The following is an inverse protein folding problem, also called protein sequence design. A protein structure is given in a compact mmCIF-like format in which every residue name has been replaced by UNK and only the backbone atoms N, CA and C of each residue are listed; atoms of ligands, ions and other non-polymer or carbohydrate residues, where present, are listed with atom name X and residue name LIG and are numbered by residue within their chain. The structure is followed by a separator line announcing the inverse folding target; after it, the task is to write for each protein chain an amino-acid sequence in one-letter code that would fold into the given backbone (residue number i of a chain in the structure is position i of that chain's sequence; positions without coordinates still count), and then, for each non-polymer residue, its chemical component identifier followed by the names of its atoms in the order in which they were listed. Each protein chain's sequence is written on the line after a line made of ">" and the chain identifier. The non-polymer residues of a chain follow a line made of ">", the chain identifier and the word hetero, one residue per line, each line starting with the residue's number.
data_IF_172931676918
#
_entry.id   IF_172931676918
#
_cell.length_a   1.000
_cell.length_b   1.000
_cell.length_c   1.000
_cell.angle_alpha   90.00
_cell.angle_beta   90.00
_cell.angle_gamma   90.00
#
_symmetry.space_group_name_H-M   'P 1'
#
loop_
_entity.id
_entity.type
_entity.pdbx_description
1 polymer ?
#
# COMPACT_ATOMS: atom_id res chain seq x y z
N UNK A 1 -11.67 4.12 30.76
CA UNK A 1 -10.07 4.30 31.09
C UNK A 1 -9.45 4.88 30.46
N UNK A 2 -8.78 5.58 31.27
CA UNK A 2 -7.91 7.26 30.59
C UNK A 2 -6.22 6.33 29.49
N UNK A 3 -6.52 6.51 28.38
CA UNK A 3 -5.67 6.41 27.45
C UNK A 3 -4.21 6.49 27.46
N UNK A 4 -3.85 7.71 28.96
CA UNK A 4 -2.77 7.87 29.70
C UNK A 4 -2.00 6.97 30.51
N UNK A 5 -3.26 6.03 31.15
CA UNK A 5 -2.75 4.68 32.15
C UNK A 5 -2.25 3.52 31.59
N UNK A 6 -2.69 3.50 30.22
CA UNK A 6 -2.28 2.49 28.96
C UNK A 6 -1.03 2.38 28.34
N UNK A 7 -0.80 3.44 28.48
CA UNK A 7 0.85 3.90 27.90
C UNK A 7 1.78 4.45 28.54
N UNK A 8 1.30 4.98 29.69
CA UNK A 8 2.37 5.74 30.73
C UNK A 8 2.80 7.32 30.13
N UNK A 9 2.01 7.44 29.18
CA UNK A 9 2.77 8.99 28.20
C UNK A 9 1.55 9.30 27.62
N UNK A 10 1.58 10.63 26.83
CA UNK A 10 1.09 11.62 26.07
C UNK A 10 1.47 11.32 24.64
N UNK A 11 0.36 11.78 23.59
CA UNK A 11 1.14 11.22 22.51
C UNK A 11 2.45 12.28 21.94
N UNK A 12 2.24 13.51 22.14
CA UNK A 12 2.95 14.78 22.48
C UNK A 12 4.23 14.22 22.99
N UNK A 13 4.70 13.68 24.30
CA UNK A 13 5.55 12.75 24.49
C UNK A 13 6.15 11.94 24.46
N UNK A 14 5.24 10.59 23.71
CA UNK A 14 5.74 9.61 22.78
C UNK A 14 6.23 9.89 21.53
N UNK A 15 6.14 10.87 20.54
CA UNK A 15 6.63 11.25 19.16
C UNK A 15 7.75 12.33 19.51
N UNK A 16 7.52 13.04 20.78
CA UNK A 16 9.18 13.73 21.01
C UNK A 16 9.93 12.79 21.50
N UNK A 17 9.94 11.45 22.06
CA UNK A 17 10.81 10.56 22.63
C UNK A 17 11.54 9.77 20.98
N UNK A 18 10.58 9.68 20.78
CA UNK A 18 10.82 8.65 19.21
C UNK A 18 11.62 9.62 18.53
N UNK A 19 10.79 10.79 18.06
CA UNK A 19 12.07 11.97 17.60
C UNK A 19 13.57 11.89 17.83
N UNK A 20 13.64 11.94 19.32
CA UNK A 20 15.01 12.11 19.81
C UNK A 20 15.96 11.51 19.54
N UNK A 21 15.03 9.92 19.67
CA UNK A 21 15.99 8.70 19.67
C UNK A 21 16.79 8.56 18.16
N UNK A 22 16.38 9.06 17.39
CA UNK A 22 16.77 9.57 15.90
C UNK A 22 16.72 8.02 14.74
N UNK A 23 15.72 6.84 14.85
CA UNK A 23 15.94 5.70 14.32
C UNK A 23 16.28 6.02 12.72
N UNK A 24 16.80 4.73 12.23
CA UNK A 24 16.35 4.88 10.71
C UNK A 24 15.10 4.30 10.22
N UNK A 25 14.74 4.77 9.27
CA UNK A 25 13.06 4.94 9.07
C UNK A 25 12.76 4.59 8.04
N UNK A 26 12.93 2.98 7.98
CA UNK A 26 12.57 2.15 6.52
C UNK A 26 11.13 1.98 6.85
N UNK A 27 10.05 3.06 7.69
CA UNK A 27 8.97 2.25 7.40
C UNK A 27 8.44 3.79 6.58
N UNK A 28 6.56 4.19 6.67
CA UNK A 28 6.16 5.06 6.11
C UNK A 28 6.27 6.42 7.13
N UNK A 29 5.99 7.66 6.67
CA UNK A 29 5.50 7.99 5.24
C UNK A 29 7.31 8.12 4.64
N UNK A 30 7.40 8.57 3.21
CA UNK A 30 8.32 8.61 2.48
C UNK A 30 9.81 9.70 2.89
N UNK A 31 8.93 10.51 3.38
CA UNK A 31 9.50 11.59 3.49
C UNK A 31 10.51 11.86 5.43
N UNK A 32 10.13 10.59 5.48
CA UNK A 32 11.18 9.84 6.68
C UNK A 32 11.49 10.97 7.94
N UNK A 33 10.61 12.00 7.81
CA UNK A 33 10.97 12.85 8.96
C UNK A 33 12.16 13.46 8.38
N UNK A 34 12.71 13.71 7.39
CA UNK A 34 13.66 14.99 7.14
C UNK A 34 13.39 15.78 6.26
N UNK A 35 13.72 17.20 6.47
CA UNK A 35 13.69 18.51 6.31
C UNK A 35 12.97 18.63 4.90
N UNK A 36 11.78 18.07 4.33
CA UNK A 36 11.06 18.33 3.52
C UNK A 36 11.29 19.80 2.95
N UNK A 37 11.59 20.80 2.00
CA UNK A 37 11.69 22.06 2.02
C UNK A 37 10.74 23.16 2.62
N UNK A 38 9.76 22.61 3.42
CA UNK A 38 9.00 23.47 4.09
C UNK A 38 9.19 24.69 5.08
N UNK A 39 10.60 24.79 5.51
CA UNK A 39 11.43 25.03 6.40
C UNK A 39 10.24 25.91 7.84
N UNK A 40 10.40 25.32 8.79
CA UNK A 40 9.70 25.42 10.48
C UNK A 40 8.40 26.71 10.15
N UNK A 41 8.14 26.99 9.00
CA UNK A 41 6.61 27.51 9.40
C UNK A 41 5.46 26.73 8.70
N UNK A 42 4.92 25.56 9.16
CA UNK A 42 3.68 24.52 8.58
C UNK A 42 2.67 24.88 8.66
N UNK A 43 2.26 26.26 10.14
CA UNK A 43 1.12 26.97 10.40
C UNK A 43 1.04 28.18 9.14
N UNK A 44 1.89 28.60 8.69
CA UNK A 44 1.58 29.58 8.13
C UNK A 44 1.00 29.04 6.23
N UNK A 45 1.10 27.50 5.91
CA UNK A 45 0.68 27.23 5.10
C UNK A 45 -0.62 26.41 5.22
N UNK A 46 -0.95 26.41 6.06
CA UNK A 46 -2.47 25.70 6.87
C UNK A 46 -3.26 26.59 6.45
N UNK A 47 -3.62 26.96 5.24
CA UNK A 47 -5.14 27.67 4.44
C UNK A 47 -6.45 26.48 4.25
N UNK A 48 -7.02 27.84 3.43
CA UNK A 48 -8.64 27.66 3.22
C UNK A 48 -8.32 27.40 1.46
N UNK A 49 -9.77 27.65 0.85
CA UNK A 49 -10.14 28.10 -0.46
C UNK A 49 -10.07 29.91 -0.14
N UNK A 50 -8.95 30.16 -0.68
CA UNK A 50 -8.60 31.59 -0.72
C UNK A 50 -8.13 32.14 -2.31
N UNK A 51 -8.45 33.56 -2.67
CA UNK A 51 -7.81 34.12 -3.60
C UNK A 51 -5.79 33.36 -3.85
N UNK A 52 -6.26 32.79 -4.75
CA UNK A 52 -4.81 32.29 -5.58
C UNK A 52 -4.56 30.74 -4.73
N UNK A 53 -5.85 30.37 -4.01
CA UNK A 53 -5.14 28.56 -3.41
C UNK A 53 -6.07 27.91 -4.49
N UNK A 54 -6.69 28.39 -5.11
CA UNK A 54 -7.70 27.28 -5.71
C UNK A 54 -8.90 26.61 -4.55
N UNK A 55 -9.69 25.61 -5.05
CA UNK A 55 -10.43 24.92 -4.53
C UNK A 55 -10.26 23.50 -4.94
N UNK A 56 -9.90 21.97 -4.01
CA UNK A 56 -9.74 20.84 -4.23
C UNK A 56 -11.20 20.35 -4.98
N UNK A 57 -12.64 20.87 -5.06
CA UNK A 57 -13.38 20.09 -5.22
C UNK A 57 -13.72 20.15 -6.45
N UNK A 58 -13.34 21.46 -6.97
CA UNK A 58 -13.22 22.19 -8.55
C UNK A 58 -12.50 23.21 -8.99
N UNK A 59 -11.18 22.45 -9.19
CA UNK A 59 -9.90 22.98 -9.72
C UNK A 59 -9.78 23.52 -10.86
N UNK A 60 -9.29 25.09 -10.73
CA UNK A 60 -9.34 25.96 -11.59
C UNK A 60 -8.13 26.53 -11.85
N UNK A 61 -7.14 26.29 -11.18
CA UNK A 61 -6.06 27.19 -10.39
C UNK A 61 -4.58 26.07 -10.23
N UNK A 62 -4.01 26.64 -9.30
CA UNK A 62 -2.88 25.64 -9.02
C UNK A 62 -2.94 24.65 -8.75
N UNK A 63 -4.35 24.29 -8.11
CA UNK A 63 -4.55 22.37 -7.69
C UNK A 63 -4.61 21.64 -9.36
N UNK A 64 -5.58 22.16 -10.09
CA UNK A 64 -5.73 22.09 -11.23
C UNK A 64 -4.51 22.20 -11.98
N UNK A 65 -3.82 22.89 -12.07
CA UNK A 65 -1.88 22.45 -12.44
C UNK A 65 -1.16 21.20 -11.83
N UNK A 66 -1.18 21.29 -10.42
CA UNK A 66 -1.35 19.99 -9.95
C UNK A 66 -1.72 18.16 -10.40
N UNK A 67 -3.00 18.45 -10.31
CA UNK A 67 -3.22 17.09 -11.45
C UNK A 67 -2.96 17.21 -12.53
N UNK A 68 -3.47 18.19 -13.27
CA UNK A 68 -2.51 17.92 -14.53
C UNK A 68 -1.24 17.47 -14.76
N UNK A 69 -0.46 17.76 -13.90
CA UNK A 69 1.29 17.40 -14.09
C UNK A 69 1.09 15.76 -13.13
N UNK A 70 0.78 15.43 -12.37
CA UNK A 70 0.31 13.69 -12.09
C UNK A 70 -0.27 13.28 -13.54
N UNK A 71 -1.66 13.41 -13.82
CA UNK A 71 -2.32 13.23 -14.84
C UNK A 71 -0.88 12.82 -15.78
N UNK A 72 -0.22 13.72 -16.53
CA UNK A 72 0.98 13.56 -17.27
C UNK A 72 2.17 12.43 -17.26
N UNK A 73 2.53 12.83 -15.67
CA UNK A 73 3.46 11.86 -15.24
C UNK A 73 3.05 10.41 -15.10
N UNK A 74 1.85 10.44 -14.80
CA UNK A 74 1.46 8.96 -15.18
C UNK A 74 0.47 8.25 -16.05
N UNK A 75 0.78 9.24 -17.02
CA UNK A 75 -0.27 8.50 -18.44
C UNK A 75 -1.49 8.55 -18.18
N UNK A 76 -2.55 8.97 -17.76
CA UNK A 76 -3.73 9.19 -17.01
C UNK A 76 -4.64 9.79 -18.42
N UNK A 77 -5.74 9.75 -18.04
CA UNK A 77 -6.73 10.89 -18.65
C UNK A 77 -6.77 11.36 -17.90
N UNK A 78 -6.80 11.77 -16.49
CA UNK A 78 -7.44 12.46 -15.80
C UNK A 78 -7.08 12.03 -14.22
N UNK A 79 -6.42 13.07 -13.11
CA UNK A 79 -5.71 12.64 -12.04
C UNK A 79 -6.51 13.98 -11.33
N UNK A 80 -6.60 13.00 -9.65
CA UNK A 80 -7.47 14.48 -9.03
C UNK A 80 -6.86 13.98 -7.19
N UNK A 81 -6.34 14.82 -6.46
CA UNK A 81 -5.61 14.87 -5.68
C UNK A 81 -6.83 14.47 -4.52
N UNK A 82 -5.67 13.38 -3.66
CA UNK A 82 -6.79 12.86 -2.33
C UNK A 82 -5.96 13.26 -0.87
N UNK A 83 -6.56 13.84 0.02
CA UNK A 83 -6.07 14.22 1.00
C UNK A 83 -6.75 13.31 2.19
N UNK A 84 -7.51 12.11 1.75
CA UNK A 84 -8.15 10.70 2.67
C UNK A 84 -7.23 9.78 2.54
N UNK A 85 -6.20 9.75 2.07
CA UNK A 85 -4.97 8.69 1.32
C UNK A 85 -5.65 7.60 0.12
N UNK A 86 -5.17 6.91 -0.35
CA UNK A 86 -5.75 6.12 -0.86
C UNK A 86 -7.02 4.98 -0.79
N UNK A 87 -7.13 5.31 0.78
CA UNK A 87 -8.28 4.70 1.61
C UNK A 87 -9.66 5.80 0.57
N UNK A 88 -9.99 7.09 0.41
CA UNK A 88 -10.71 7.91 -0.09
C UNK A 88 -10.63 7.17 -1.63
N UNK A 89 -9.77 7.18 -2.25
CA UNK A 89 -9.60 6.44 -3.75
C UNK A 89 -10.33 5.54 -4.29
N UNK A 90 -10.08 4.08 -3.22
CA UNK A 90 -10.97 2.98 -3.37
C UNK A 90 -12.53 3.17 -3.33
N UNK A 91 -12.45 4.38 -1.84
CA UNK A 91 -14.10 4.65 -1.79
C UNK A 91 -14.85 5.14 -2.82
N UNK A 92 -13.93 5.92 -3.82
CA UNK A 92 -14.08 7.03 -4.72
C UNK A 92 -14.62 6.19 -5.83
N UNK A 93 -13.41 4.68 -6.10
CA UNK A 93 -13.45 3.93 -7.30
C UNK A 93 -14.86 2.71 -7.19
N UNK A 94 -15.22 2.59 -6.24
CA UNK A 94 -16.25 1.41 -5.66
C UNK A 94 -17.51 2.07 -6.25
N UNK A 95 -17.70 3.94 -5.21
CA UNK A 95 -18.92 4.14 -5.30
C UNK A 95 -19.26 5.27 -6.81
N UNK A 96 -18.29 4.94 -7.47
CA UNK A 96 -18.28 5.33 -8.78
C UNK A 96 -19.31 4.55 -9.59
N UNK A 97 -18.92 2.99 -9.58
CA UNK A 97 -19.28 2.00 -10.25
C UNK A 97 -21.04 2.46 -9.87
N UNK A 98 -21.26 2.75 -9.10
CA UNK A 98 -22.99 2.79 -8.62
C UNK A 98 -22.52 1.83 -7.85
N UNK A 99 -23.93 1.77 -6.82
CA UNK A 99 -24.64 0.96 -6.17
C UNK A 99 -25.11 -0.78 -6.37
N UNK A 100 -24.70 -1.46 -5.67
CA UNK A 100 -25.27 -3.03 -5.92
C UNK A 100 -24.50 -3.24 -7.16
N UNK A 101 -22.98 -3.15 -7.34
CA UNK A 101 -22.40 -4.44 -8.60
C UNK A 101 -21.67 -5.35 -8.11
N UNK A 102 -21.77 -6.34 -8.91
CA UNK A 102 -20.83 -7.51 -8.24
C UNK A 102 -19.04 -6.76 -9.15
N UNK A 103 -18.52 -7.20 -7.99
CA UNK A 103 -16.81 -6.94 -7.67
C UNK A 103 -16.21 -8.21 -7.78
N UNK A 104 -15.36 -8.59 -8.17
CA UNK A 104 -14.60 -9.86 -8.42
C UNK A 104 -13.23 -9.26 -7.54
N UNK A 105 -12.98 -9.39 -6.44
CA UNK A 105 -11.23 -9.46 -5.69
C UNK A 105 -10.51 -10.17 -5.26
N UNK A 106 -9.08 -9.73 -5.09
CA UNK A 106 -7.66 -10.98 -4.35
C UNK A 106 -8.62 -10.66 -2.42
N UNK A 107 -8.51 -11.99 -2.21
CA UNK A 107 -8.66 -11.97 -0.43
C UNK A 107 -7.68 -11.51 0.09
N UNK A 108 -6.35 -11.45 -0.58
CA UNK A 108 -5.31 -9.99 -0.11
C UNK A 108 -5.67 -8.42 -0.13
N UNK A 109 -6.69 -8.26 -0.64
CA UNK A 109 -7.36 -6.89 -0.67
C UNK A 109 -7.20 -6.03 0.90
N UNK A 110 -6.49 -5.05 0.41
CA UNK A 110 -6.56 -4.10 1.78
C UNK A 110 -8.36 -3.51 2.76
N UNK A 111 -8.02 -3.73 4.16
CA UNK A 111 -8.97 -3.39 4.15
C UNK A 111 -10.44 -2.30 3.96
N UNK A 112 -9.50 -1.48 3.49
CA UNK A 112 -10.31 -0.16 2.92
C UNK A 112 -10.75 -0.55 1.79
N UNK A 113 -10.61 -1.49 0.50
CA UNK A 113 -11.34 -1.92 -0.05
C UNK A 113 -12.93 -2.82 -0.03
N UNK A 114 -12.53 -3.67 1.35
CA UNK A 114 -13.81 -4.22 1.65
C UNK A 114 -14.62 -3.16 2.89
N UNK A 115 -14.10 -1.94 2.96
CA UNK A 115 -15.04 -0.54 2.89
C UNK A 115 -15.75 -0.37 2.56
N UNK A 116 -14.75 0.20 1.14
CA UNK A 116 -15.45 0.32 0.09
C UNK A 116 -16.52 -0.52 -0.60
N UNK A 117 -16.47 -1.78 -0.72
CA UNK A 117 -17.64 -2.36 -1.40
C UNK A 117 -18.64 -2.85 -0.38
N UNK A 118 -18.81 -2.81 0.89
CA UNK A 118 -19.76 -2.34 1.68
C UNK A 118 -20.47 -1.22 2.05
N UNK A 119 -19.75 -0.04 2.17
CA UNK A 119 -20.58 1.86 1.34
C UNK A 119 -21.15 1.48 0.14
N UNK A 120 -20.44 0.61 -0.74
CA UNK A 120 -21.48 0.50 -2.01
C UNK A 120 -22.46 -0.53 -2.55
N UNK A 121 -22.35 -1.11 -1.31
CA UNK A 121 -23.61 -2.50 -1.53
C UNK A 121 -22.81 -3.21 -2.06
N UNK A 122 -21.89 -3.48 -2.29
CA UNK A 122 -21.77 -4.82 -3.83
C UNK A 122 -21.69 -5.77 -3.54
N UNK A 123 -22.11 -6.74 -3.99
CA UNK A 123 -21.63 -7.92 -4.01
C UNK A 123 -19.92 -8.41 -3.99
N UNK A 124 -19.26 -9.01 -3.08
CA UNK A 124 -17.94 -9.68 -3.08
C UNK A 124 -17.72 -10.65 -3.93
N UNK A 125 -17.28 -10.79 -4.70
CA UNK A 125 -16.74 -12.46 -4.91
C UNK A 125 -15.04 -12.32 -4.58
N UNK A 126 -14.33 -13.31 -4.07
CA UNK A 126 -13.16 -12.94 -3.57
C UNK A 126 -12.56 -14.56 -3.90
N UNK A 127 -11.15 -14.33 -4.51
CA UNK A 127 -10.12 -15.48 -5.25
C UNK A 127 -9.30 -15.38 -4.40
N UNK A 128 -8.44 -16.77 -4.16
CA UNK A 128 -7.30 -16.72 -3.51
C UNK A 128 -6.22 -16.55 -4.44
N UNK A 129 -4.66 -15.50 -4.04
CA UNK A 129 -3.90 -15.58 -5.37
C UNK A 129 -2.90 -16.89 -4.95
N UNK A 130 -2.20 -17.78 -5.73
CA UNK A 130 -1.54 -18.51 -5.78
C UNK A 130 -0.41 -18.49 -4.54
N UNK A 131 -0.21 -19.55 -3.77
CA UNK A 131 0.91 -19.52 -2.82
C UNK A 131 2.13 -20.07 -3.34
N UNK A 132 3.38 -19.45 -2.77
CA UNK A 132 4.37 -19.83 -2.85
C UNK A 132 5.09 -20.27 -2.15
N UNK A 133 4.96 -21.93 -2.21
CA UNK A 133 5.40 -23.15 -0.96
C UNK A 133 6.98 -22.67 -0.29
N UNK A 134 7.78 -22.25 -1.37
CA UNK A 134 9.37 -22.35 -1.01
C UNK A 134 9.30 -20.71 -0.08
N UNK A 135 8.42 -19.83 -0.39
CA UNK A 135 8.59 -18.69 0.27
C UNK A 135 7.82 -18.44 1.59
N UNK A 136 6.61 -19.52 1.42
CA UNK A 136 5.55 -19.55 2.56
C UNK A 136 5.26 -17.93 2.30
N UNK A 137 4.63 -17.67 1.40
CA UNK A 137 3.71 -16.07 0.81
C UNK A 137 2.99 -16.55 0.00
N UNK A 138 1.88 -15.42 -0.29
CA UNK A 138 0.64 -15.70 -1.08
C UNK A 138 1.65 -14.34 -2.66
N UNK A 139 1.21 -14.63 -3.49
CA UNK A 139 2.02 -14.33 -4.61
C UNK A 139 1.07 -13.67 -4.96
N UNK A 140 0.71 -13.78 -6.35
CA UNK A 140 -0.63 -12.27 -7.10
C UNK A 140 -1.74 -13.25 -7.63
N UNK A 141 -2.51 -12.90 -8.16
CA UNK A 141 -3.89 -13.26 -8.97
C UNK A 141 -3.17 -13.65 -10.03
N UNK A 142 -3.39 -14.27 -11.15
CA UNK A 142 -3.34 -14.74 -12.39
C UNK A 142 -4.45 -14.11 -13.10
N UNK A 143 -4.35 -13.87 -14.33
CA UNK A 143 -5.42 -13.31 -15.66
C UNK A 143 -6.05 -14.85 -15.69
N UNK A 144 -5.41 -15.93 -15.46
CA UNK A 144 -6.23 -17.20 -15.61
C UNK A 144 -7.28 -17.46 -14.97
N UNK A 145 -6.98 -17.28 -12.97
CA UNK A 145 -7.53 -17.19 -12.44
C UNK A 145 -8.89 -16.09 -12.80
N UNK A 146 -8.78 -15.00 -12.76
CA UNK A 146 -9.61 -13.90 -12.98
C UNK A 146 -10.76 -14.53 -14.31
N UNK A 147 -10.10 -14.85 -15.41
CA UNK A 147 -11.33 -15.41 -16.41
C UNK A 147 -11.86 -16.52 -16.14
N UNK A 148 -11.42 -17.92 -15.23
CA UNK A 148 -11.97 -18.87 -14.80
C UNK A 148 -13.11 -18.36 -14.09
N UNK A 149 -13.22 -17.72 -13.20
CA UNK A 149 -14.36 -16.73 -12.42
C UNK A 149 -15.28 -15.96 -13.00
N UNK A 150 -14.58 -15.28 -14.04
CA UNK A 150 -16.08 -14.44 -14.94
C UNK A 150 -16.40 -14.80 -15.85
N UNK A 151 -16.03 -16.63 -16.15
CA UNK A 151 -16.39 -17.17 -17.33
C UNK A 151 -18.01 -18.17 -15.80
N UNK A 152 -17.59 -18.12 -14.62
CA UNK A 152 -18.52 -18.89 -13.74
C UNK A 152 -19.56 -17.97 -13.39
N UNK A 153 -19.05 -16.74 -13.17
CA UNK A 153 -19.92 -15.90 -13.02
C UNK A 153 -19.55 -14.26 -13.41
N UNK A 154 -20.51 -13.20 -14.32
CA UNK A 154 -19.97 -11.94 -14.95
C UNK A 154 -19.86 -11.48 -13.32
N UNK A 155 -18.88 -10.36 -13.42
CA UNK A 155 -19.04 -9.10 -12.73
C UNK A 155 -18.75 -7.84 -13.37
N UNK A 156 -19.21 -6.36 -12.63
CA UNK A 156 -18.85 -5.92 -13.40
C UNK A 156 -17.61 -5.18 -13.33
N UNK A 157 -16.78 -5.33 -12.21
CA UNK A 157 -15.19 -4.85 -11.66
C UNK A 157 -14.55 -5.81 -11.42
N UNK A 158 -13.21 -6.18 -12.10
CA UNK A 158 -12.29 -6.88 -10.74
C UNK A 158 -11.27 -5.75 -9.83
N UNK A 159 -11.25 -5.74 -8.80
CA UNK A 159 -10.51 -4.97 -7.92
C UNK A 159 -8.96 -5.57 -7.73
N UNK A 160 -7.95 -5.35 -7.89
CA UNK A 160 -6.45 -5.82 -8.18
C UNK A 160 -5.98 -4.63 -7.07
N UNK A 161 -4.92 -5.66 -5.98
CA UNK A 161 -4.18 -4.87 -5.20
C UNK A 161 -2.35 -5.02 -6.22
N UNK A 162 -2.06 -4.15 -6.72
CA UNK A 162 -0.72 -4.33 -7.21
C UNK A 162 0.31 -3.38 -7.21
N UNK A 163 1.02 -3.41 -6.68
CA UNK A 163 2.43 -4.16 -6.11
C UNK A 163 1.49 -4.31 -4.49
N UNK A 164 1.34 -5.14 -3.96
CA UNK A 164 1.56 -6.46 -2.40
C UNK A 164 2.35 -5.58 -2.08
N UNK A 165 2.19 -5.90 -0.45
CA UNK A 165 3.25 -5.02 0.82
C UNK A 165 4.63 -5.66 0.60
N UNK A 166 4.68 -6.69 -0.15
CA UNK A 166 6.17 -7.05 -0.20
C UNK A 166 6.85 -6.75 -1.63
N UNK A 167 6.42 -5.77 -2.46
CA UNK A 167 6.68 -5.38 -3.93
C UNK A 167 6.22 -6.07 -4.35
N UNK A 168 5.77 -7.93 -4.64
CA UNK A 168 5.16 -8.63 -5.66
C UNK A 168 3.92 -7.68 -6.85
N UNK A 169 4.05 -7.78 -7.93
CA UNK A 169 3.38 -7.50 -9.00
C UNK A 169 2.77 -8.27 -9.96
N UNK A 170 1.36 -8.11 -10.05
CA UNK A 170 0.64 -9.01 -10.99
C UNK A 170 1.01 -8.50 -12.05
N UNK A 171 0.78 -9.94 -13.18
CA UNK A 171 0.16 -8.96 -14.34
C UNK A 171 -0.81 -8.61 -14.67
N UNK A 172 -1.05 -6.91 -14.60
CA UNK A 172 -2.14 -6.13 -14.52
C UNK A 172 -2.75 -6.19 -15.94
N UNK A 173 -1.28 -5.78 -16.70
CA UNK A 173 -2.25 -5.75 -18.54
C UNK A 173 -2.80 -7.21 -19.07
N UNK A 174 -2.23 -8.09 -18.58
CA UNK A 174 -3.12 -9.64 -18.49
C UNK A 174 -4.64 -9.40 -18.03
N UNK A 175 -4.68 -8.83 -16.76
CA UNK A 175 -5.81 -8.86 -16.04
C UNK A 175 -6.79 -8.57 -16.35
N UNK A 176 -6.00 -7.12 -17.02
CA UNK A 176 -7.38 -5.80 -17.82
C UNK A 176 -7.64 -6.64 -19.22
N UNK A 177 -6.83 -7.39 -20.20
CA UNK A 177 -7.55 -7.51 -21.34
C UNK A 177 -8.78 -8.96 -20.79
N UNK A 178 -8.08 -9.52 -19.81
CA UNK A 178 -9.22 -10.53 -19.52
C UNK A 178 -10.29 -9.75 -18.94
N UNK A 179 -10.09 -8.99 -17.85
CA UNK A 179 -11.46 -8.28 -17.76
C UNK A 179 -12.23 -7.26 -18.29
N UNK A 180 -11.78 -6.76 -19.60
CA UNK A 180 -12.39 -6.26 -20.38
C UNK A 180 -13.15 -6.90 -21.45
N UNK A 181 -12.54 -7.56 -22.01
CA UNK A 181 -13.55 -8.95 -22.90
C UNK A 181 -14.38 -9.51 -22.28
N UNK A 182 -14.76 -9.69 -20.83
CA UNK A 182 -15.76 -10.00 -20.17
C UNK A 182 -17.03 -9.09 -20.29
N UNK A 183 -16.35 -7.83 -20.28
CA UNK A 183 -17.28 -6.34 -20.18
C UNK A 183 -16.69 -5.62 -18.93
N UNK A 184 -15.93 -6.19 -18.12
CA UNK A 184 -15.92 -5.99 -16.50
C UNK A 184 -14.46 -4.74 -16.36
N UNK A 185 -15.00 -3.74 -15.49
CA UNK A 185 -13.58 -2.41 -15.30
C UNK A 185 -12.71 -3.17 -14.62
N UNK A 186 -11.39 -2.80 -14.78
CA UNK A 186 -10.64 -3.03 -13.68
C UNK A 186 -9.94 -1.67 -13.06
N UNK A 187 -10.30 -1.72 -11.52
CA UNK A 187 -9.83 -1.19 -10.50
C UNK A 187 -8.65 -1.61 -9.76
N UNK A 188 -7.81 -0.86 -9.86
CA UNK A 188 -5.90 -1.08 -9.04
C UNK A 188 -5.86 -0.45 -7.73
N UNK A 189 -5.62 -0.99 -6.79
CA UNK A 189 -5.26 -0.66 -5.52
C UNK A 189 -3.37 -0.33 -6.06
N UNK A 190 -3.00 0.31 -6.46
CA UNK A 190 -1.62 0.92 -6.42
C UNK A 190 -1.15 1.80 -5.39
N UNK A 191 -1.53 1.30 -3.94
CA UNK A 191 -1.24 2.52 -3.03
C UNK A 191 0.38 2.58 -2.85
N UNK A 192 1.26 1.33 -2.82
CA UNK A 192 2.80 0.53 -2.91
C UNK A 192 3.37 1.30 -4.17
N UNK A 193 2.44 1.54 -5.46
CA UNK A 193 3.35 2.11 -6.83
C UNK A 193 3.34 3.32 -7.20
N UNK A 194 3.34 4.40 -5.72
CA UNK A 194 3.09 5.22 -6.43
C UNK A 194 4.71 6.25 -7.43
N UNK A 195 5.88 5.32 -6.84
CA UNK A 195 6.86 6.04 -7.70
C UNK A 195 7.70 5.52 -8.90
N UNK A 196 6.76 4.21 -9.48
CA UNK A 196 7.13 3.63 -10.96
C UNK A 196 7.32 4.27 -12.28
N UNK A 197 6.95 5.38 -11.85
CA UNK A 197 6.81 6.31 -13.44
C UNK A 197 8.26 7.04 -13.83
N UNK A 198 9.19 6.66 -12.35
CA UNK A 198 10.28 7.98 -11.79
C UNK A 198 11.48 7.18 -12.43
N UNK A 199 11.53 5.55 -12.73
CA UNK A 199 12.86 5.04 -13.17
C UNK A 199 12.07 3.84 -13.64
N UNK A 200 13.30 3.32 -15.57
CA UNK A 200 13.00 2.53 -16.04
C UNK A 200 13.02 1.11 -15.21
N UNK A 201 14.02 0.98 -14.33
CA UNK A 201 14.71 0.23 -13.08
C UNK A 201 13.52 -0.37 -12.17
N UNK A 202 12.23 0.30 -12.28
CA UNK A 202 10.81 0.07 -11.12
C UNK A 202 10.47 -0.99 -12.56
N UNK A 203 8.97 -1.53 -11.63
CA UNK A 203 8.28 -2.12 -12.45
C UNK A 203 7.07 -1.30 -13.28
N UNK A 204 6.73 -1.63 -14.45
CA UNK A 204 5.96 -1.22 -15.69
C UNK A 204 4.80 -0.89 -15.14
N UNK A 205 3.85 0.00 -14.87
CA UNK A 205 1.99 0.36 -14.33
C UNK A 205 1.80 0.37 -15.92
N UNK A 206 0.85 -0.39 -16.02
CA UNK A 206 0.21 -0.54 -17.57
C UNK A 206 -0.94 0.86 -17.69
N UNK A 207 -0.79 1.76 -17.44
CA UNK A 207 -1.76 2.79 -17.28
C UNK A 207 -2.61 2.82 -18.27
N UNK A 208 -2.40 2.43 -19.56
CA UNK A 208 -3.09 2.84 -20.79
C UNK A 208 -4.30 1.38 -20.61
N UNK A 209 -4.24 0.75 -19.95
CA UNK A 209 -5.10 -0.93 -20.02
C UNK A 209 -6.05 -0.77 -18.52
N UNK A 210 -5.67 -0.15 -17.49
CA UNK A 210 -6.04 0.36 -15.80
C UNK A 210 -7.12 1.16 -16.64
N UNK A 211 -8.85 1.14 -15.83
CA UNK A 211 -9.74 1.78 -15.74
C UNK A 211 -9.65 2.99 -14.61
N UNK A 212 -9.52 2.85 -13.74
CA UNK A 212 -9.00 3.33 -12.38
C UNK A 212 -8.01 2.85 -11.51
N UNK A 213 -7.24 3.85 -11.19
CA UNK A 213 -6.65 3.06 -10.09
C UNK A 213 -6.06 4.62 -8.73
N UNK A 214 -5.38 3.90 -7.46
CA UNK A 214 -5.37 5.01 -6.84
C UNK A 214 -3.52 4.50 -6.71
N UNK A 215 -3.04 5.45 -5.99
CA UNK A 215 -1.36 5.09 -5.10
C UNK A 215 -1.44 6.57 -4.11
N UNK A 216 -0.96 6.00 -3.17
CA UNK A 216 -0.57 6.39 -2.05
C UNK A 216 0.81 7.15 -2.04
N UNK A 217 1.13 8.36 -2.44
CA UNK A 217 1.89 9.57 -2.37
C UNK A 217 3.12 8.88 -1.98
N UNK A 218 2.38 9.27 -0.41
CA UNK A 218 3.39 9.29 0.80
C UNK A 218 3.87 7.81 1.58
N UNK A 219 3.61 7.00 0.67
CA UNK A 219 4.34 5.98 1.23
C UNK A 219 5.46 5.30 0.72
N UNK A 220 5.86 6.01 -0.73
CA UNK A 220 6.97 5.75 -1.43
C UNK A 220 7.87 6.64 -2.12
N UNK A 221 6.93 8.16 -1.55
CA UNK A 221 7.79 9.66 -2.51
C UNK A 221 7.44 10.75 -0.89
N UNK A 222 7.72 11.53 -0.82
CA UNK A 222 8.35 12.84 -0.03
C UNK A 222 6.86 13.19 0.06
N UNK A 223 5.98 12.61 0.43
CA UNK A 223 4.84 13.55 1.09
C UNK A 223 4.18 13.08 2.06
N UNK A 224 3.73 14.20 2.41
CA UNK A 224 2.95 13.83 4.42
C UNK A 224 2.16 12.97 3.59
N UNK A 225 1.80 11.70 5.54
CA UNK A 225 0.81 11.12 5.35
C UNK A 225 -0.38 11.45 4.94
N UNK A 226 -1.30 10.78 4.45
CA UNK A 226 -3.04 10.59 3.63
C UNK A 226 -2.37 11.35 2.42
N UNK A 227 -1.78 11.75 1.90
CA UNK A 227 -1.12 12.20 0.48
C UNK A 227 -1.71 11.16 -0.40
N UNK A 228 -2.56 10.98 -1.48
CA UNK A 228 -2.53 10.33 -2.26
C UNK A 228 -3.28 10.92 -3.36
N UNK A 229 -3.18 9.64 -4.79
CA UNK A 229 -3.72 10.40 -6.07
C UNK A 229 -4.68 9.47 -6.58
N UNK A 230 -5.67 9.84 -7.35
CA UNK A 230 -6.41 9.18 -7.96
C UNK A 230 -6.65 9.16 -9.38
N UNK A 231 -6.85 7.77 -10.17
CA UNK A 231 -6.15 8.39 -11.59
C UNK A 231 -7.42 8.04 -12.20
N UNK A 232 -8.03 8.26 -13.37
CA UNK A 232 -8.65 7.85 -14.65
C UNK A 232 -8.14 7.15 -15.68
N UNK A 233 -7.89 6.34 -16.08
CA UNK A 233 -7.44 5.51 -17.37
C UNK A 233 -7.95 6.39 -18.76
N UNK A 234 -7.30 6.34 -19.69
CA UNK A 234 -7.10 6.40 -21.11
C UNK A 234 -8.37 5.98 -21.94
N UNK A 235 -8.41 4.96 -21.90
CA UNK A 235 -9.59 4.26 -22.58
C UNK A 235 -10.73 4.20 -21.05
N UNK A 236 -10.67 4.27 -20.28
CA UNK A 236 -11.99 4.02 -19.18
C UNK A 236 -13.16 4.84 -19.63
N UNK A 237 -14.61 4.05 -19.57
CA UNK A 237 -15.62 4.47 -20.54
C UNK A 237 -16.51 5.39 -19.47
N UNK A 238 -16.10 5.41 -18.30
CA UNK A 238 -16.43 6.48 -16.86
C UNK A 238 -16.24 7.43 -17.33
N UNK A 239 -17.10 8.66 -17.15
CA UNK A 239 -16.33 10.28 -17.18
C UNK A 239 -15.85 10.59 -16.10
N UNK A 240 -14.90 11.43 -16.20
CA UNK A 240 -13.93 11.78 -15.05
C UNK A 240 -14.37 12.60 -14.04
N UNK A 241 -15.70 13.33 -14.72
CA UNK A 241 -16.40 14.35 -14.08
C UNK A 241 -17.55 13.90 -12.90
N UNK A 242 -18.20 12.70 -13.54
CA UNK A 242 -18.55 11.53 -12.69
C UNK A 242 -17.86 11.29 -11.41
N UNK A 243 -16.40 10.44 -11.95
CA UNK A 243 -15.37 10.56 -10.71
C UNK A 243 -15.31 10.99 -9.76
N UNK A 244 -14.93 12.82 -10.08
CA UNK A 244 -14.83 13.89 -9.51
C UNK A 244 -15.92 13.95 -8.82
N UNK A 245 -17.22 13.71 -8.92
CA UNK A 245 -18.42 14.39 -8.36
C UNK A 245 -17.88 13.21 -7.16
N UNK A 246 -18.52 11.93 -7.17
CA UNK A 246 -18.32 11.05 -6.21
C UNK A 246 -16.97 11.03 -5.60
N UNK A 247 -15.67 11.72 -6.18
CA UNK A 247 -15.00 11.59 -5.07
C UNK A 247 -14.94 12.91 -4.02
N UNK A 248 -15.95 14.10 -4.21
CA UNK A 248 -15.93 15.08 -3.55
C UNK A 248 -17.15 14.91 -2.35
N UNK A 249 -17.36 13.84 -2.62
CA UNK A 249 -18.68 12.91 -1.78
C UNK A 249 -17.59 12.18 -0.31
N UNK A 250 -17.15 12.22 -0.80
CA UNK A 250 -16.29 10.90 -0.16
C UNK A 250 -14.87 11.99 0.63
N UNK A 251 -14.52 12.78 0.47
CA UNK A 251 -13.62 13.85 1.04
C UNK A 251 -13.96 15.22 1.45
N UNK A 252 -13.68 15.84 2.53
CA UNK A 252 -13.47 16.93 3.36
C UNK A 252 -14.11 17.85 2.50
N UNK A 253 -14.58 18.83 2.92
CA UNK A 253 -14.95 19.86 2.11
C UNK A 253 -13.76 20.93 2.51
N UNK A 254 -13.19 20.63 3.72
CA UNK A 254 -11.86 21.69 4.07
C UNK A 254 -10.57 21.06 3.87
N UNK A 255 -9.89 20.59 2.53
CA UNK A 255 -8.77 19.85 2.41
C UNK A 255 -7.99 20.51 2.95
N UNK A 256 -7.08 19.61 3.49
CA UNK A 256 -5.50 20.33 3.64
C UNK A 256 -4.76 20.66 2.75
N UNK A 257 -4.47 21.72 2.84
CA UNK A 257 -3.48 23.01 2.14
C UNK A 257 -2.03 22.29 2.19
N UNK A 258 -1.68 21.86 3.39
CA UNK A 258 -0.29 21.18 3.90
C UNK A 258 0.17 19.85 3.05
N UNK A 259 -1.15 18.95 2.76
CA UNK A 259 -1.17 17.83 2.37
C UNK A 259 -0.88 17.99 0.33
N UNK A 260 -1.90 18.81 -0.23
CA UNK A 260 -1.72 19.07 -1.01
C UNK A 260 -0.21 19.66 -2.08
N UNK A 261 0.49 20.43 -0.60
CA UNK A 261 1.31 20.84 -0.89
C UNK A 261 2.44 20.15 -1.09
N UNK A 262 2.57 19.32 0.10
CA UNK A 262 3.31 18.23 0.20
C UNK A 262 3.08 17.16 -1.53
N UNK A 263 2.07 16.95 -1.76
CA UNK A 263 1.92 16.11 -3.36
C UNK A 263 2.45 16.59 -3.90
N UNK A 264 2.20 18.13 -4.67
CA UNK A 264 2.93 18.91 -5.42
C UNK A 264 4.21 19.17 -5.04
N UNK A 265 5.15 18.97 -4.05
CA UNK A 265 6.56 19.06 -3.94
C UNK A 265 7.07 17.49 -4.61
N UNK A 266 6.30 16.63 -3.78
CA UNK A 266 6.86 15.12 -4.01
C UNK A 266 6.90 15.15 -5.86
N UNK A 267 5.80 15.21 -6.05
CA UNK A 267 5.80 15.19 -7.83
C UNK A 267 7.28 15.94 -8.41
N UNK A 268 7.51 16.88 -7.92
CA UNK A 268 8.46 17.96 -8.48
C UNK A 268 10.08 17.03 -8.08
N UNK A 269 10.15 16.68 -6.70
CA UNK A 269 11.29 15.81 -6.30
C UNK A 269 11.41 14.68 -7.13
N UNK A 270 10.57 14.52 -7.38
CA UNK A 270 10.54 12.76 -7.58
C UNK A 270 10.90 13.21 -9.68
N UNK A 271 10.22 14.30 -10.32
CA UNK A 271 10.67 14.65 -11.62
C UNK A 271 12.24 15.13 -12.10
N UNK A 272 12.31 15.76 -10.97
CA UNK A 272 13.66 16.40 -10.98
C UNK A 272 14.99 16.07 -10.83
N UNK A 273 14.80 14.72 -9.59
CA UNK A 273 15.87 14.33 -9.10
C UNK A 273 15.79 12.93 -9.34
N UNK A 274 14.89 12.72 -10.20
CA UNK A 274 14.67 10.93 -10.20
C UNK A 274 15.01 9.93 -9.28
N UNK A 275 14.92 8.60 -10.48
CA UNK A 275 15.58 7.43 -8.87
C UNK A 275 17.00 7.01 -9.33
N UNK A 276 17.65 7.18 -10.46
CA UNK A 276 18.66 6.68 -10.57
C UNK A 276 19.89 6.64 -9.47
N UNK A 277 19.70 7.29 -8.77
CA UNK A 277 21.27 7.49 -7.61
C UNK A 277 20.30 6.27 -6.34
N UNK A 278 18.84 6.55 -6.23
CA UNK A 278 18.42 5.73 -5.11
C UNK A 278 18.27 3.95 -5.76
N UNK A 279 17.89 3.84 -7.01
CA UNK A 279 18.42 2.32 -7.42
C UNK A 279 19.46 1.36 -6.98
N UNK A 280 20.88 2.71 -7.73
CA UNK A 280 21.87 2.33 -7.12
C UNK A 280 22.25 1.97 -5.75
N UNK A 281 21.86 2.67 -5.14
CA UNK A 281 21.85 2.64 -3.48
C UNK A 281 21.38 0.98 -3.18
N UNK A 282 20.07 0.78 -3.55
CA UNK A 282 19.41 -0.16 -3.39
C UNK A 282 20.04 -1.38 -3.15
N UNK A 283 20.64 -1.30 -4.79
CA UNK A 283 21.51 -2.51 -5.45
C UNK A 283 22.39 -2.72 -4.41
N UNK A 284 23.53 -2.25 -4.25
CA UNK A 284 24.30 -2.24 -3.51
C UNK A 284 24.01 -2.45 -1.77
N UNK A 285 22.89 -2.03 -1.67
CA UNK A 285 22.13 -2.58 0.02
C UNK A 285 21.72 -3.86 -0.25
N UNK A 286 20.90 -4.20 -1.68
CA UNK A 286 20.84 -5.74 -0.99
C UNK A 286 22.13 -6.83 -1.51
N UNK A 287 23.10 -6.51 -2.21
CA UNK A 287 24.46 -6.99 -2.06
C UNK A 287 24.81 -7.09 -1.01
N UNK A 288 25.13 -6.07 -0.02
CA UNK A 288 25.79 -6.05 1.38
C UNK A 288 25.04 -6.77 2.30
N UNK A 289 23.53 -6.85 2.23
CA UNK A 289 22.93 -7.90 3.16
C UNK A 289 22.91 -9.16 2.80
N UNK A 290 23.09 -9.38 1.51
CA UNK A 290 22.90 -11.08 0.61
C UNK A 290 24.54 -11.71 1.08
N UNK A 291 25.75 -10.76 1.66
CA UNK A 291 26.90 -11.11 2.43
C UNK A 291 26.51 -11.19 3.67
N UNK A 292 25.30 -10.83 4.65
CA UNK A 292 25.25 -11.52 5.76
C UNK A 292 24.89 -12.77 5.97
N UNK A 293 25.80 -13.97 6.34
CA UNK A 293 25.75 -15.52 6.69
C UNK A 293 24.05 -15.64 7.18
N UNK A 294 23.20 -16.41 6.88
CA UNK A 294 21.83 -16.44 7.57
C UNK A 294 20.88 -15.62 6.76
N UNK A 295 20.98 -14.40 6.02
CA UNK A 295 20.24 -13.93 5.40
C UNK A 295 19.78 -13.78 3.69
N UNK A 296 18.93 -13.79 3.43
CA UNK A 296 18.66 -13.61 2.01
C UNK A 296 17.22 -12.30 1.90
N UNK A 297 17.86 -11.90 0.78
CA UNK A 297 16.38 -10.75 0.10
C UNK A 297 15.80 -10.91 -0.85
N UNK A 298 14.67 -11.22 -0.95
CA UNK A 298 13.93 -11.56 -1.64
C UNK A 298 14.09 -10.96 -3.07
N UNK A 299 14.11 -11.24 -4.15
CA UNK A 299 14.45 -11.22 -5.88
C UNK A 299 13.86 -11.63 -6.95
N UNK A 300 14.39 -11.71 -7.86
CA UNK A 300 13.71 -12.15 -9.00
C UNK A 300 13.62 -13.58 -9.12
N UNK A 301 14.16 -14.26 -7.87
CA UNK A 301 13.74 -16.14 -7.73
C UNK A 301 12.55 -15.88 -7.23
N UNK A 302 12.31 -14.98 -6.19
CA UNK A 302 10.81 -15.50 -5.71
C UNK A 302 9.39 -15.14 -6.47
N UNK A 303 10.02 -14.70 -7.97
CA UNK A 303 8.73 -14.71 -8.92
C UNK A 303 7.69 -15.46 -9.10
N UNK A 304 7.11 -15.44 -10.09
CA UNK A 304 6.08 -16.80 -10.17
C UNK A 304 5.08 -16.73 -9.00
N UNK A 305 4.09 -17.90 -9.36
CA UNK A 305 2.62 -17.57 -8.25
C UNK A 305 1.79 -16.35 -8.57
N UNK A 306 1.51 -16.36 -10.04
CA UNK A 306 1.02 -15.04 -10.38
C UNK A 306 1.80 -13.69 -10.48
N UNK A 307 2.98 -13.63 -9.51
CA UNK A 307 3.70 -12.42 -9.86
C UNK A 307 4.58 -12.45 -10.79
N UNK A 308 4.94 -11.63 -11.65
CA UNK A 308 6.03 -11.17 -13.03
C UNK A 308 6.75 -10.41 -12.67
N UNK A 309 7.05 -9.29 -11.48
CA UNK A 309 7.81 -8.25 -11.08
C UNK A 309 7.88 -8.13 -10.09
N UNK A 310 8.69 -7.46 -9.71
CA UNK A 310 8.87 -7.02 -8.02
C UNK A 310 9.67 -5.41 -8.04
N UNK A 311 8.79 -4.65 -7.18
CA UNK A 311 9.53 -3.31 -6.41
C UNK A 311 10.73 -3.64 -5.83
N UNK A 312 12.07 -3.80 -6.04
CA UNK A 312 13.40 -3.81 -5.82
C UNK A 312 13.74 -2.70 -4.30
N UNK A 313 12.85 -1.66 -4.41
CA UNK A 313 13.02 -0.56 -3.33
C UNK A 313 12.25 -1.08 -2.04
N UNK A 314 11.75 -1.78 -2.26
CA UNK A 314 10.92 -2.96 -1.25
C UNK A 314 11.80 -3.77 -0.64
N UNK A 315 12.73 -3.90 0.28
CA UNK A 315 13.87 -4.70 1.24
C UNK A 315 13.36 -5.63 1.83
N UNK A 316 12.90 -6.77 1.15
CA UNK A 316 12.46 -7.98 2.17
C UNK A 316 13.42 -8.49 2.42
N UNK A 317 14.04 -8.36 3.92
CA UNK A 317 14.64 -9.81 4.47
C UNK A 317 14.39 -10.82 4.99
N UNK A 318 14.61 -12.08 4.52
CA UNK A 318 14.40 -13.42 4.88
C UNK A 318 15.50 -13.90 6.13
N UNK A 319 15.31 -14.18 7.17
CA UNK A 319 15.88 -14.47 8.51
C UNK A 319 16.24 -15.98 9.12
N UNK A 320 15.32 -16.54 8.07
CA UNK A 320 15.06 -18.26 8.47
C UNK A 320 16.56 -18.67 8.75
N UNK A 321 16.96 -18.87 7.90
CA UNK A 321 18.25 -19.32 7.54
C UNK A 321 19.41 -19.19 8.88
N UNK A 322 18.97 -17.75 9.48
CA UNK A 322 19.73 -17.30 10.85
C UNK A 322 19.28 -18.48 11.91
N UNK A 323 17.91 -19.16 11.63
CA UNK A 323 17.52 -19.43 13.28
C UNK A 323 16.53 -18.87 14.01
N UNK A 324 16.33 -17.78 13.48
CA UNK A 324 15.40 -16.66 14.25
C UNK A 324 14.09 -16.42 13.38
N UNK A 325 12.99 -16.12 13.97
CA UNK A 325 11.97 -15.92 13.29
C UNK A 325 11.89 -13.86 12.88
N UNK A 326 10.75 -13.46 12.33
CA UNK A 326 11.06 -12.28 12.02
C UNK A 326 10.90 -11.13 13.09
N UNK A 327 9.91 -11.77 13.95
CA UNK A 327 9.47 -10.74 15.21
C UNK A 327 11.19 -10.85 16.26
N UNK A 328 11.35 -11.79 16.35
CA UNK A 328 12.95 -11.79 17.06
C UNK A 328 14.02 -10.65 15.92
N UNK A 329 13.74 -10.36 14.87
CA UNK A 329 14.83 -10.41 14.13
C UNK A 329 14.48 -8.55 14.24
N UNK A 330 12.88 -8.44 14.28
CA UNK A 330 12.45 -6.89 14.22
C UNK A 330 12.81 -6.66 15.22
N UNK A 331 12.30 -7.16 16.64
CA UNK A 331 12.96 -6.92 18.10
C UNK A 331 14.19 -6.21 18.11
N UNK A 332 15.36 -6.97 17.60
CA UNK A 332 16.83 -7.09 18.16
C UNK A 332 17.20 -5.87 16.81
N UNK A 333 16.72 -5.21 15.61
CA UNK A 333 16.79 -4.44 14.91
C UNK A 333 16.24 -2.94 15.52
N UNK A 334 15.11 -2.93 16.12
CA UNK A 334 14.77 -2.04 16.62
C UNK A 334 15.67 -1.67 18.05
N UNK A 335 16.33 -2.57 18.89
CA UNK A 335 17.11 -2.22 19.96
C UNK A 335 18.33 -1.67 19.20
N UNK A 336 19.05 -2.11 18.26
CA UNK A 336 19.99 -1.16 17.21
C UNK A 336 19.56 0.06 16.88
N UNK A 337 18.43 0.22 17.08
CA UNK A 337 17.73 1.49 16.27
C UNK A 337 17.56 1.95 15.32
N UNK A 338 17.22 0.61 14.41
CA UNK A 338 16.31 0.39 13.07
C UNK A 338 14.99 -0.17 13.53
N UNK A 339 13.77 0.94 12.59
CA UNK A 339 12.88 0.79 12.59
C UNK A 339 12.34 0.23 11.46
N UNK A 340 11.70 -1.34 10.97
CA UNK A 340 11.75 -1.87 9.81
C UNK A 340 9.95 -1.08 9.52
N UNK A 341 9.41 -1.65 8.28
CA UNK A 341 8.14 -1.39 8.43
C UNK A 341 7.07 -2.54 9.04
N UNK A 342 7.49 -3.78 8.82
CA UNK A 342 6.77 -4.51 9.21
C UNK A 342 7.78 -6.18 9.62
N UNK A 343 7.27 -6.41 10.10
CA UNK A 343 7.70 -8.41 10.35
C UNK A 343 6.04 -9.28 10.27
N UNK A 344 6.95 -10.15 9.20
CA UNK A 344 5.96 -11.70 9.38
C UNK A 344 6.53 -12.84 10.34
N UNK A 345 6.35 -14.14 10.22
CA UNK A 345 6.84 -15.29 10.89
C UNK A 345 8.51 -15.41 10.53
N UNK A 346 8.66 -14.93 9.39
CA UNK A 346 9.91 -15.32 8.50
C UNK A 346 10.67 -14.28 8.50
N UNK A 347 10.60 -13.47 8.12
CA UNK A 347 11.00 -11.89 6.89
C UNK A 347 10.93 -10.20 8.15
N UNK A 348 11.69 -9.45 7.95
CA UNK A 348 11.57 -8.13 8.33
C UNK A 348 11.42 -7.59 6.78
N UNK A 349 10.41 -6.84 6.84
CA UNK A 349 10.28 -5.62 5.50
C UNK A 349 10.28 -4.09 5.72
N UNK A 350 11.24 -3.84 4.54
CA UNK A 350 11.60 -2.21 4.84
C UNK A 350 11.10 -1.90 3.41
N UNK A 351 10.62 -0.46 3.77
CA UNK A 351 10.42 0.29 2.84
C UNK A 351 11.13 1.65 2.49
N UNK A 352 11.92 2.08 1.62
CA UNK A 352 13.22 2.69 1.14
C UNK A 352 12.90 3.50 -0.08
N UNK A 353 13.39 5.27 -0.05
CA UNK A 353 13.03 5.98 -0.52
C UNK A 353 14.16 6.91 -1.09
N UNK A 354 14.50 7.63 -1.96
CA UNK A 354 15.31 8.50 -1.84
C UNK A 354 15.27 9.56 -0.90
N UNK A 355 15.17 9.43 -0.03
CA UNK A 355 15.26 10.47 1.27
C UNK A 355 15.79 9.42 2.52
N UNK A 356 16.33 8.44 2.70
CA UNK A 356 16.86 7.70 3.29
C UNK A 356 18.08 8.09 3.30
N UNK A 357 18.50 8.56 4.44
CA UNK A 357 19.68 8.84 4.87
C UNK A 357 21.28 7.66 4.36
N UNK A 358 22.76 8.38 3.92
CA UNK A 358 22.90 6.82 3.61
C UNK A 358 23.77 6.35 5.18
N UNK A 359 23.61 6.68 6.38
CA UNK A 359 24.28 6.30 7.63
C UNK A 359 23.23 5.45 8.11
N UNK A 360 22.05 6.00 7.80
CA UNK A 360 21.08 4.50 7.91
C UNK A 360 20.79 3.15 7.44
N UNK A 361 21.43 3.10 6.46
CA UNK A 361 22.14 1.68 5.69
C UNK A 361 23.25 0.92 6.44
N UNK A 362 23.84 2.12 6.58
CA UNK A 362 25.69 1.24 7.61
C UNK A 362 24.45 0.98 8.71
N UNK A 363 23.77 1.89 9.40
CA UNK A 363 23.23 1.15 11.13
C UNK A 363 22.27 -0.13 10.36
N UNK A 364 21.44 -0.40 9.41
CA UNK A 364 20.62 -1.40 9.23
C UNK A 364 21.94 -2.14 8.55
N UNK A 365 22.80 -2.34 8.33
CA UNK A 365 23.52 -3.25 7.63
C UNK A 365 24.70 -3.86 9.28
N UNK A 366 24.87 -2.65 10.06
CA UNK A 366 25.38 -2.82 11.68
C UNK A 366 24.21 -4.02 12.42
N UNK A 367 23.27 -3.66 12.90
CA UNK A 367 22.16 -4.39 13.01
C UNK A 367 21.98 -6.00 12.60
N UNK A 368 21.86 -5.80 11.42
CA UNK A 368 21.49 -7.61 10.47
C UNK A 368 22.70 -8.27 11.09
N UNK A 369 24.35 -7.49 10.89
CA UNK A 369 25.10 -8.17 11.41
C UNK A 369 25.15 -8.70 12.74
N UNK A 370 24.83 -8.18 13.47
CA UNK A 370 24.69 -8.65 15.18
C UNK A 370 23.21 -9.31 15.35
N UNK A 371 22.70 -9.81 14.50
CA UNK A 371 21.42 -10.36 14.73
C UNK A 371 21.73 -11.82 15.68
N UNK A 372 20.78 -12.30 16.14
CA UNK A 372 21.08 -13.23 16.90
C UNK A 372 21.15 -14.85 16.50
N UNK A 373 22.15 -15.65 16.13
CA UNK A 373 21.70 -17.25 15.61
C UNK A 373 20.76 -17.97 16.23
N UNK A 374 19.72 -18.98 15.70
CA UNK A 374 18.61 -19.66 16.69
C UNK A 374 19.92 -21.29 16.54
N UNK A 375 19.04 -22.34 17.48
CA UNK A 375 19.42 -23.21 17.35
C UNK A 375 19.62 -24.26 16.13
N UNK A 376 18.10 -23.91 15.11
CA UNK A 376 18.24 -24.61 14.21
C UNK A 376 17.41 -23.95 13.13
N UNK A 377 17.45 -24.38 11.74
CA UNK A 377 16.76 -23.71 11.00
C UNK A 377 15.43 -23.71 10.66
N UNK A 378 15.08 -22.41 10.43
CA UNK A 378 13.46 -22.55 10.80
C UNK A 378 12.69 -22.70 9.29
N UNK A 379 11.66 -24.08 9.15
CA UNK A 379 10.60 -24.40 7.74
C UNK A 379 9.62 -23.15 7.92
N UNK A 380 9.81 -22.68 6.60
CA UNK A 380 8.28 -22.26 6.03
C UNK A 380 7.25 -22.68 5.73
N UNK A 381 6.18 -22.75 6.66
CA UNK A 381 4.90 -23.11 6.61
C UNK A 381 4.11 -22.51 5.04
N UNK A 382 3.30 -23.13 4.45
CA UNK A 382 2.64 -21.93 3.63
C UNK A 382 1.64 -21.75 4.31
N UNK A 383 0.71 -20.28 4.19
CA UNK A 383 0.29 -19.31 4.72
C UNK A 383 -1.02 -19.92 4.43
N UNK A 384 -2.25 -21.19 5.77
CA UNK A 384 -2.71 -21.28 5.57
C UNK A 384 -4.37 -20.26 4.98
N UNK A 385 -4.65 -19.86 3.93
CA UNK A 385 -5.88 -19.24 3.48
C UNK A 385 -7.01 -19.92 2.63
N UNK A 386 -7.99 -19.99 3.36
CA UNK A 386 -9.38 -20.56 2.76
C UNK A 386 -10.12 -19.84 2.72
N UNK A 387 -11.12 -19.83 1.73
CA UNK A 387 -12.18 -18.94 1.21
C UNK A 387 -13.37 -19.14 2.57
N UNK A 388 -13.84 -18.81 3.76
CA UNK A 388 -14.96 -19.15 4.26
C UNK A 388 -16.70 -18.87 3.02
N UNK A 389 -17.26 -19.65 3.49
CA UNK A 389 -18.95 -19.56 2.70
C UNK A 389 -19.03 -18.14 3.31
N UNK A 390 -19.81 -17.31 2.24
CA UNK A 390 -19.99 -15.93 2.66
C UNK A 390 -21.92 -16.45 2.65
N UNK A 391 -22.28 -15.57 3.97
CA UNK A 391 -23.32 -15.94 4.06
C UNK A 391 -24.14 -14.73 4.84
N UNK A 392 -23.88 -13.43 3.97
CA UNK A 392 -24.37 -12.18 4.28
C UNK A 392 -23.42 -11.47 3.37
N UNK A 393 -24.32 -10.06 3.18
CA UNK A 393 -23.31 -8.93 2.63
C UNK A 393 -22.04 -8.49 3.25
N UNK A 394 -21.32 -7.81 2.32
CA UNK A 394 -19.96 -6.85 3.20
C UNK A 394 -20.87 -6.03 4.00
N UNK A 395 -21.91 -5.29 4.10
CA UNK A 395 -22.56 -4.29 4.74
C UNK A 395 -23.47 -4.94 5.41
N UNK A 396 -23.63 -5.80 5.46
CA UNK A 396 -24.80 -6.68 6.54
C UNK A 396 -23.73 -7.16 7.87
N UNK A 397 -22.63 -7.76 7.19
CA UNK A 397 -21.76 -7.77 8.36
C UNK A 397 -20.79 -7.11 9.17
N UNK A 398 -20.59 -5.56 8.27
CA UNK A 398 -19.95 -4.63 9.05
C UNK A 398 -20.82 -3.53 9.61
N UNK A 399 -21.72 -3.07 9.71
CA UNK A 399 -22.51 -2.46 9.88
C UNK A 399 -23.82 -3.06 10.37
N UNK A 400 -24.52 -4.62 10.73
CA UNK A 400 -24.92 -4.63 11.48
C UNK A 400 -24.49 -5.11 12.84
N UNK A 401 -25.26 -5.48 13.71
CA UNK A 401 -25.05 -6.27 15.09
C UNK A 401 -23.65 -6.86 15.50
N UNK A 402 -22.89 -6.79 16.30
CA UNK A 402 -21.68 -7.19 16.67
C UNK A 402 -21.37 -7.62 18.15
N UNK A 403 -20.85 -8.72 18.41
CA UNK A 403 -20.28 -8.96 19.47
C UNK A 403 -18.71 -9.24 19.32
N UNK A 404 -17.82 -9.23 20.72
CA UNK A 404 -16.72 -9.71 20.74
C UNK A 404 -17.08 -10.88 21.55
N UNK A 405 -16.17 -12.00 20.92
CA UNK A 405 -16.24 -13.52 21.59
C UNK A 405 -14.99 -13.78 21.70
N UNK A 406 -14.33 -14.31 22.31
CA UNK A 406 -12.92 -15.08 22.70
C UNK A 406 -12.96 -15.94 21.78
N UNK A 407 -11.84 -16.34 20.46
CA UNK A 407 -11.92 -16.95 19.37
C UNK A 407 -12.04 -18.20 19.42
N UNK A 408 -11.97 -18.80 20.74
CA UNK A 408 -12.56 -20.48 21.02
C UNK A 408 -13.80 -20.34 20.89
N UNK A 409 -14.42 -19.83 21.06
CA UNK A 409 -16.00 -19.34 20.87
C UNK A 409 -16.72 -18.88 19.24
N UNK A 410 -15.53 -18.86 18.28
CA UNK A 410 -15.13 -18.11 17.07
C UNK A 410 -16.04 -19.28 16.07
N UNK A 411 -15.70 -20.30 16.17
CA UNK A 411 -16.66 -21.39 15.12
C UNK A 411 -17.98 -21.74 15.15
N UNK A 412 -18.11 -21.73 13.99
CA UNK A 412 -19.60 -21.82 13.50
C UNK A 412 -20.00 -19.95 13.22
N UNK A 413 -19.71 -18.96 13.81
CA UNK A 413 -20.33 -17.76 13.83
C UNK A 413 -19.71 -17.00 12.62
N UNK A 414 -20.34 -15.82 11.96
CA UNK A 414 -20.27 -15.16 10.73
C UNK A 414 -19.20 -14.14 11.28
N UNK A 415 -18.10 -13.79 10.64
CA UNK A 415 -17.40 -12.70 10.86
C UNK A 415 -17.59 -11.19 10.71
N UNK A 416 -17.94 -10.25 11.90
CA UNK A 416 -17.99 -9.09 11.54
C UNK A 416 -17.09 -7.92 10.81
N UNK A 417 -15.92 -8.40 10.61
CA UNK A 417 -14.65 -7.94 10.41
C UNK A 417 -13.84 -8.64 9.26
N UNK A 418 -14.20 -8.45 7.88
CA UNK A 418 -13.00 -8.90 6.97
C UNK A 418 -11.38 -8.58 7.03
N UNK A 419 -11.00 -10.25 7.96
CA UNK A 419 -9.83 -10.74 7.88
C UNK A 419 -9.06 -10.63 6.50
N UNK A 420 -8.39 -9.72 6.38
CA UNK A 420 -7.63 -9.67 5.12
C UNK A 420 -6.15 -10.12 5.52
N UNK A 421 -5.41 -10.81 4.76
CA UNK A 421 -4.06 -11.48 4.61
C UNK A 421 -3.08 -10.58 5.35
N UNK A 422 -3.02 -9.35 5.04
CA UNK A 422 -2.39 -8.00 5.62
C UNK A 422 -2.69 -8.60 7.49
N UNK A 423 -4.11 -8.40 7.77
CA UNK A 423 -4.19 -8.49 9.33
C UNK A 423 -3.32 -9.73 9.72
N UNK A 424 -3.28 -10.75 9.29
CA UNK A 424 -3.31 -11.96 9.59
C UNK A 424 -1.89 -12.34 9.88
N UNK A 425 -1.59 -11.48 8.72
CA UNK A 425 0.54 -11.74 8.94
C UNK A 425 1.01 -10.38 9.46
N UNK A 426 0.20 -9.44 10.08
CA UNK A 426 0.32 -7.87 11.22
C UNK A 426 0.41 -8.03 12.20
N UNK A 427 1.99 -8.95 12.53
CA UNK A 427 1.68 -8.72 13.96
C UNK A 427 0.94 -7.87 14.58
N UNK A 428 0.42 -8.23 15.54
CA UNK A 428 -0.53 -7.21 16.43
C UNK A 428 0.77 -6.06 17.18
N UNK A 429 0.80 -4.54 16.75
CA UNK A 429 1.84 -3.83 17.19
C UNK A 429 1.47 -3.75 18.57
N UNK A 430 2.47 -4.09 19.46
CA UNK A 430 2.51 -4.07 20.89
C UNK A 430 1.52 -2.54 21.39
#
# INVERSE_FOLDING_TARGET
>A
MNRQRRYGRTLPEALGEYARRNPARFHMPGHKGQDVPYGGRLAGWDVTELDGTDNLSNPEGIIAVCEGAYRDAYGARSSMLLVGGSTSGLLTMSLALGRGRRVLLGRDSHKSALSALALADHEARFLLPEINPAEGLAGMLTPRQVEEALQEQPADAVLLTSPNYYGLCADVEGIADVAHAYGALLLVDAAHGAHFPFSPQLPEFPAKKVDLWCVSVHKTMAAFTQSAVLHVGKHCPMDPERVRRVRNMVQTTSPSYLLMSSLDRALYVATKMGYQRHMDRIEALRERIGRINGLRVLGQDSLGFGAVDMDVTRVVIDVTERGIDGTEAYESLVNSGVVCEMCDAYRVVLITTPQDPDEWYDRLIDGLTHLPYGVSQIHKDPPYIALGRQVCSMGEAMLGPTERIPLAGAVGRVAAVALSLIHISEPTRP
#
